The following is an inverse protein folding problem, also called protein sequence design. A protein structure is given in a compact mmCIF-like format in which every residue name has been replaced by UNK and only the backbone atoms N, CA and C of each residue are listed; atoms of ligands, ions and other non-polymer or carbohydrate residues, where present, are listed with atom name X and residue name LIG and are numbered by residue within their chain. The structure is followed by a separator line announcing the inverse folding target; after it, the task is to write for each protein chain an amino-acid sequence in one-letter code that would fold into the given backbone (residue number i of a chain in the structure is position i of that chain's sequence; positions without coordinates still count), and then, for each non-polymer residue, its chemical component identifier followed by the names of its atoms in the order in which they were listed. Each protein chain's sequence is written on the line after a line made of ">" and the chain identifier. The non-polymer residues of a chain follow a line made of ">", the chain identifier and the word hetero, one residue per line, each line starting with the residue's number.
data_IF_284596839980
#
_entry.id   IF_284596839980
#
_cell.length_a   1.000
_cell.length_b   1.000
_cell.length_c   1.000
_cell.angle_alpha   90.00
_cell.angle_beta   90.00
_cell.angle_gamma   90.00
#
_symmetry.space_group_name_H-M   'P 1'
#
loop_
_entity.id
_entity.type
_entity.pdbx_description
1 polymer ?
#
# COMPACT_ATOMS: atom_id res chain seq x y z
N UNK A 1 0.44 -3.60 -1.00
CA UNK A 1 -0.70 -3.13 -1.23
C UNK A 1 -1.42 -3.98 0.29
N UNK A 2 -2.17 -3.29 0.92
CA UNK A 2 -2.87 -4.39 2.27
C UNK A 2 -4.33 -4.64 1.37
N UNK A 3 -5.03 -5.65 1.58
CA UNK A 3 -6.23 -6.01 1.33
C UNK A 3 -6.60 -6.43 2.59
N UNK A 4 -7.95 -6.25 2.69
CA UNK A 4 -9.40 -7.03 3.70
C UNK A 4 -9.01 -8.63 3.38
N UNK A 5 -9.20 -9.83 4.41
CA UNK A 5 -9.18 -10.86 4.35
C UNK A 5 -10.81 -11.36 4.60
N UNK A 6 -11.65 -10.08 4.83
CA UNK A 6 -13.07 -10.72 4.81
C UNK A 6 -14.30 -9.86 3.93
N UNK A 7 -15.26 -10.26 3.55
CA UNK A 7 -16.04 -9.49 3.14
C UNK A 7 -16.70 -7.97 3.22
N UNK A 8 -15.63 -7.23 2.95
CA UNK A 8 -15.52 -5.54 3.80
C UNK A 8 -15.36 -4.90 2.54
N UNK A 9 -16.12 -4.43 1.55
CA UNK A 9 -16.48 -3.44 0.49
C UNK A 9 -15.96 -2.35 0.80
N UNK A 10 -16.16 -1.06 1.75
CA UNK A 10 -16.27 0.06 1.82
C UNK A 10 -15.51 0.18 3.36
N UNK A 11 -15.12 1.66 3.27
CA UNK A 11 -14.70 1.86 5.03
C UNK A 11 -15.39 1.91 5.84
N UNK A 12 -16.67 2.67 5.58
CA UNK A 12 -17.88 2.59 6.60
C UNK A 12 -18.11 1.49 7.46
N UNK A 13 -18.20 0.15 6.51
CA UNK A 13 -18.18 -1.26 6.80
C UNK A 13 -17.33 -1.69 7.69
N UNK A 14 -15.89 -1.42 8.09
CA UNK A 14 -15.50 -1.73 8.93
C UNK A 14 -15.67 -1.44 10.45
N UNK A 15 -15.84 -2.80 11.23
CA UNK A 15 -15.79 -3.04 12.62
C UNK A 15 -14.75 -2.26 13.30
N UNK A 16 -14.89 -2.06 14.29
CA UNK A 16 -13.96 -0.84 15.38
C UNK A 16 -12.72 -1.58 15.65
N UNK A 17 -13.04 -3.28 15.65
CA UNK A 17 -11.62 -4.15 15.56
C UNK A 17 -10.79 -4.24 14.41
N UNK A 18 -11.36 -4.12 13.11
CA UNK A 18 -10.98 -4.07 12.24
C UNK A 18 -9.92 -2.61 11.64
N UNK A 19 -10.81 -1.58 12.38
CA UNK A 19 -10.22 -0.30 12.08
C UNK A 19 -8.91 -0.53 12.95
N UNK A 20 -8.37 -1.30 14.07
CA UNK A 20 -7.30 -1.37 14.62
C UNK A 20 -6.12 -1.45 14.17
N UNK A 21 -6.70 -3.04 13.31
CA UNK A 21 -5.92 -3.86 13.15
C UNK A 21 -5.55 -3.30 11.75
N UNK A 22 -6.14 -2.34 10.78
CA UNK A 22 -5.44 -1.54 9.96
C UNK A 22 -4.67 -0.46 10.36
N UNK A 23 -5.05 0.22 11.53
CA UNK A 23 -4.45 1.32 12.11
C UNK A 23 -2.79 0.54 12.65
N UNK A 24 -2.64 -0.77 12.75
CA UNK A 24 -1.47 -1.16 13.62
C UNK A 24 -1.01 -1.60 12.25
N UNK A 25 -1.69 -2.31 11.15
CA UNK A 25 -0.82 -2.99 10.13
C UNK A 25 -0.04 -1.92 9.50
N UNK A 26 -0.95 -0.78 8.98
CA UNK A 26 -0.27 0.58 8.32
C UNK A 26 1.06 0.84 8.86
N UNK A 27 0.70 1.10 10.41
CA UNK A 27 1.89 1.26 11.21
C UNK A 27 2.71 0.97 11.12
N UNK A 28 2.77 -1.11 10.79
CA UNK A 28 4.13 -1.03 10.63
C UNK A 28 5.06 -1.56 9.15
N UNK A 29 4.06 -1.21 8.28
CA UNK A 29 4.51 -1.05 6.92
C UNK A 29 5.05 0.24 6.75
N UNK A 30 4.35 1.43 7.24
CA UNK A 30 5.10 2.63 6.81
C UNK A 30 6.53 2.48 7.46
N UNK A 31 6.57 2.04 9.08
CA UNK A 31 8.33 2.34 9.38
C UNK A 31 8.76 0.73 8.78
N UNK A 32 8.62 -0.18 8.06
CA UNK A 32 9.03 -0.47 6.99
C UNK A 32 9.75 -0.26 6.27
N UNK A 33 8.95 0.75 5.15
CA UNK A 33 9.22 1.28 4.46
C UNK A 33 10.78 2.22 4.93
N UNK A 34 10.38 2.88 5.94
CA UNK A 34 11.71 3.84 6.70
C UNK A 34 13.18 3.06 6.83
N UNK A 35 12.65 2.12 7.42
CA UNK A 35 13.57 0.92 7.48
C UNK A 35 14.60 0.68 6.23
N UNK A 36 13.49 0.20 4.93
CA UNK A 36 14.15 -0.37 3.71
C UNK A 36 15.14 0.69 3.62
N UNK A 37 14.36 2.05 3.38
CA UNK A 37 15.69 3.17 2.53
C UNK A 37 16.32 3.87 3.90
N UNK A 38 16.39 3.96 5.04
CA UNK A 38 16.66 4.29 5.98
C UNK A 38 16.70 5.99 6.42
N UNK A 39 15.58 6.32 5.89
CA UNK A 39 15.06 7.43 6.08
C UNK A 39 13.45 7.50 6.37
N UNK A 40 13.23 8.55 6.52
CA UNK A 40 11.46 9.12 6.48
C UNK A 40 10.84 9.05 5.19
N UNK A 41 10.16 8.02 5.09
CA UNK A 41 9.79 7.65 3.75
C UNK A 41 8.90 8.73 2.52
N UNK A 42 8.83 9.17 1.75
CA UNK A 42 7.73 9.86 1.27
C UNK A 42 6.71 8.61 0.15
N UNK A 43 5.18 8.61 0.79
CA UNK A 43 4.32 7.56 -0.46
C UNK A 43 3.20 8.80 -0.72
N UNK A 44 2.83 8.17 -1.44
CA UNK A 44 1.13 8.43 -1.72
C UNK A 44 0.35 7.18 -1.18
N UNK A 45 -0.54 6.98 -1.24
CA UNK A 45 -1.53 6.11 -0.62
C UNK A 45 -2.96 6.35 -0.95
N UNK A 46 -3.84 5.10 -0.80
CA UNK A 46 -5.36 4.91 -1.43
C UNK A 46 -6.00 3.99 -1.26
N UNK A 47 -7.14 4.10 -0.66
CA UNK A 47 -8.31 3.12 -0.98
C UNK A 47 -9.08 2.74 -2.10
N UNK A 48 -9.33 1.59 -2.19
CA UNK A 48 -9.74 0.84 -3.28
C UNK A 48 -11.14 0.24 -2.99
N UNK A 49 -12.67 1.30 -3.01
CA UNK A 49 -13.49 0.75 -2.30
C UNK A 49 -14.78 0.04 -3.56
N UNK A 50 -15.37 -0.58 -2.99
CA UNK A 50 -16.57 -0.76 -3.93
C UNK A 50 -16.75 0.41 -4.66
N UNK A 51 -17.82 0.54 -6.02
CA UNK A 51 -18.32 1.67 -6.63
C UNK A 51 -19.71 1.75 -5.67
N UNK A 52 -19.58 2.95 -5.92
CA UNK A 52 -21.47 3.69 -5.27
C UNK A 52 -21.94 3.93 -6.50
N UNK A 53 -22.46 2.58 -7.13
CA UNK A 53 -23.13 2.39 -8.38
C UNK A 53 -24.77 2.48 -7.79
N UNK A 54 -24.68 2.15 -6.80
CA UNK A 54 -25.91 1.23 -6.06
C UNK A 54 -26.33 -0.22 -6.35
N UNK A 55 -25.59 -0.74 -6.77
CA UNK A 55 -25.62 -2.63 -7.11
C UNK A 55 -24.29 -3.16 -5.71
N UNK A 56 -24.73 -4.09 -5.79
CA UNK A 56 -23.91 -4.91 -4.41
C UNK A 56 -22.66 -5.35 -5.82
N UNK A 57 -21.62 -5.37 -4.71
CA UNK A 57 -20.30 -5.81 -5.05
C UNK A 57 -19.64 -7.20 -4.62
N UNK A 58 -20.24 -8.41 -4.31
CA UNK A 58 -19.81 -8.41 -3.26
C UNK A 58 -18.24 -10.17 -3.85
N UNK A 59 -18.36 -9.80 -5.01
CA UNK A 59 -16.69 -10.24 -5.82
C UNK A 59 -15.12 -8.97 -4.79
N UNK A 60 -15.84 -7.67 -4.76
CA UNK A 60 -15.09 -6.55 -4.35
C UNK A 60 -14.28 -6.66 -2.79
N UNK A 61 -12.95 -6.82 -1.94
CA UNK A 61 -12.50 -6.86 -1.36
C UNK A 61 -11.89 -5.06 -1.03
N UNK A 62 -12.40 -4.32 -0.19
CA UNK A 62 -11.50 -2.93 0.24
C UNK A 62 -10.10 -3.30 0.42
N UNK A 63 -9.19 -2.41 -0.67
CA UNK A 63 -7.40 -2.49 -0.27
C UNK A 63 -7.69 -1.40 -0.49
N UNK A 64 -6.16 -1.19 0.40
CA UNK A 64 -4.97 -0.40 -0.03
C UNK A 64 -3.67 -0.59 -0.91
N UNK A 65 -3.71 0.44 -1.58
CA UNK A 65 -2.38 0.67 -2.41
C UNK A 65 -1.36 2.05 -1.46
N UNK A 66 -0.19 1.52 -1.78
CA UNK A 66 1.39 2.43 -1.27
C UNK A 66 1.92 2.44 -2.92
N UNK A 67 2.13 3.85 -3.03
CA UNK A 67 2.72 4.68 -3.85
C UNK A 67 4.27 4.59 -4.20
N UNK A 68 5.32 4.25 -3.41
CA UNK A 68 6.32 4.77 -2.72
C UNK A 68 7.24 5.27 -4.44
N UNK A 69 7.38 6.61 -3.58
CA UNK A 69 8.18 7.52 -5.49
C UNK A 69 9.54 7.19 -5.71
N UNK A 70 10.04 6.82 -4.46
CA UNK A 70 11.60 6.28 -4.80
C UNK A 70 11.68 4.72 -5.20
N UNK A 71 12.48 5.32 -6.54
CA UNK A 71 12.78 3.76 -7.50
C UNK A 71 13.76 2.83 -6.69
N UNK A 72 14.82 3.53 -6.31
CA UNK A 72 16.20 2.60 -6.24
C UNK A 72 16.70 2.65 -4.53
N UNK A 73 16.90 3.75 -4.27
CA UNK A 73 17.89 4.78 -2.97
C UNK A 73 17.19 5.94 -3.01
N UNK A 74 17.35 6.26 -1.53
CA UNK A 74 16.89 7.49 -0.60
C UNK A 74 17.92 8.35 -1.13
N UNK A 75 19.26 8.27 -1.92
CA UNK A 75 20.46 9.19 -2.14
C UNK A 75 20.40 9.26 -3.38
N UNK A 76 19.48 9.22 -4.28
CA UNK A 76 19.48 9.18 -6.06
C UNK A 76 17.68 9.34 -6.01
N UNK A 77 17.35 10.50 -5.85
CA UNK A 77 15.70 10.98 -6.32
C UNK A 77 15.56 10.94 -7.07
N UNK A 78 15.16 9.77 -7.73
CA UNK A 78 14.01 9.83 -8.90
C UNK A 78 12.63 9.78 -8.29
N UNK A 79 12.05 10.47 -8.62
CA UNK A 79 10.62 10.37 -8.31
C UNK A 79 9.78 9.75 -8.93
N UNK A 80 8.57 8.56 -8.58
CA UNK A 80 7.49 8.33 -9.70
C UNK A 80 6.40 9.31 -9.73
N UNK A 81 5.74 9.65 -10.85
CA UNK A 81 4.18 10.71 -10.54
C UNK A 81 3.45 9.95 -11.02
N UNK A 82 2.08 10.30 -10.71
CA UNK A 82 0.97 9.83 -11.47
C UNK A 82 1.02 8.92 -12.54
N UNK A 83 1.02 9.43 -13.94
CA UNK A 83 1.57 8.50 -14.47
C UNK A 83 2.16 6.85 -14.29
N UNK A 84 3.18 7.19 -13.63
CA UNK A 84 4.14 6.33 -14.10
C UNK A 84 3.93 5.07 -12.54
N UNK A 85 3.48 6.08 -11.31
CA UNK A 85 2.65 4.95 -10.54
C UNK A 85 1.79 4.18 -10.90
N UNK A 86 0.57 4.70 -11.72
CA UNK A 86 -0.84 4.23 -11.82
C UNK A 86 -0.65 3.48 -13.37
N UNK A 87 0.10 3.66 -14.72
CA UNK A 87 -0.26 3.35 -15.77
C UNK A 87 0.71 2.75 -16.32
N UNK A 88 2.03 2.91 -15.41
CA UNK A 88 3.49 1.78 -16.00
C UNK A 88 3.11 0.92 -15.60
N UNK A 89 3.56 0.15 -16.66
CA UNK A 89 4.11 -1.74 -16.64
C UNK A 89 5.23 -1.63 -16.15
N UNK A 90 6.33 -0.86 -16.40
CA UNK A 90 7.64 -1.79 -16.15
C UNK A 90 7.79 -1.25 -14.84
N UNK A 91 8.74 -1.75 -14.52
CA UNK A 91 9.16 -2.15 -12.75
C UNK A 91 10.88 -2.29 -13.01
N UNK A 92 11.95 -1.94 -12.15
CA UNK A 92 13.44 -2.30 -11.95
C UNK A 92 13.08 -3.69 -10.96
N UNK A 93 12.25 -3.53 -10.19
CA UNK A 93 12.31 -4.99 -9.86
C UNK A 93 10.93 -6.28 -10.08
N UNK A 94 11.23 -7.41 -9.65
CA UNK A 94 9.57 -7.92 -9.87
C UNK A 94 9.07 -7.64 -8.16
N UNK A 95 7.42 -7.99 -8.44
CA UNK A 95 6.95 -7.54 -6.82
C UNK A 95 7.09 -8.80 -6.01
N UNK A 96 7.47 -9.44 -6.40
CA UNK A 96 8.09 -10.98 -5.29
C UNK A 96 9.38 -10.31 -4.99
N UNK A 97 10.29 -9.59 -5.50
CA UNK A 97 11.68 -9.02 -4.52
C UNK A 97 11.30 -7.84 -4.07
N UNK A 98 10.32 -7.38 -4.97
CA UNK A 98 9.91 -6.12 -3.94
C UNK A 98 9.44 -6.65 -2.34
N UNK A 99 8.37 -7.47 -2.23
CA UNK A 99 7.36 -7.94 -1.37
C UNK A 99 8.51 -8.83 0.14
N UNK A 100 9.67 -9.66 -0.83
CA UNK A 100 10.93 -9.78 0.01
C UNK A 100 11.47 -8.98 0.72
N UNK A 101 11.98 -8.36 0.18
CA UNK A 101 13.08 -7.05 0.10
C UNK A 101 11.88 -5.88 1.74
N UNK A 102 11.00 -6.02 1.55
CA UNK A 102 10.29 -5.39 2.52
C UNK A 102 9.73 -6.17 3.46
N UNK A 103 9.55 -7.72 3.33
CA UNK A 103 9.61 -8.41 4.50
C UNK A 103 10.75 -8.65 5.24
N UNK A 104 11.95 -8.57 4.89
CA UNK A 104 13.66 -8.34 5.71
C UNK A 104 13.33 -6.90 6.21
N UNK A 105 12.44 -5.79 5.24
CA UNK A 105 12.81 -4.46 6.22
C UNK A 105 12.60 -4.82 7.80
N UNK A 106 13.37 -4.19 8.54
CA UNK A 106 13.20 -3.96 10.60
C UNK A 106 12.52 -3.01 10.53
N UNK A 107 11.07 -2.31 10.61
CA UNK A 107 10.84 -1.42 11.24
C UNK A 107 11.84 -0.20 12.15
N UNK A 108 11.55 0.76 11.42
CA UNK A 108 12.47 1.63 12.08
C UNK A 108 11.23 2.38 13.17
#
# INVERSE_FOLDING_TARGET
>A
MIIANQPVQRLPELSETQVSDLAALFLDVTRRYDGLFGVSFPYSMGFHQAPYDGKEHPEWLLHMHFYPPLLRSATIRKFMVGFELLGSPQRDITPESAAERLRAALPK
#
